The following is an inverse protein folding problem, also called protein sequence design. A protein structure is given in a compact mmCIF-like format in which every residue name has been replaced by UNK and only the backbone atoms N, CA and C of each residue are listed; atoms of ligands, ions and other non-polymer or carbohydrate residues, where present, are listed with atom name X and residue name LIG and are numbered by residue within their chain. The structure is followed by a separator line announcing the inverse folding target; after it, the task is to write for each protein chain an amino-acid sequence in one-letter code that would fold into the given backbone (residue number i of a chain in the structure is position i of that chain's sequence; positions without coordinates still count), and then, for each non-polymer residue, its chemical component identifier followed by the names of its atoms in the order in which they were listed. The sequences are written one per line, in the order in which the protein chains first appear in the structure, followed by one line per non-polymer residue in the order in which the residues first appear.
data_IF_684278645092
#
_entry.id   IF_684278645092
#
_cell.length_a   1.000
_cell.length_b   1.000
_cell.length_c   1.000
_cell.angle_alpha   90.00
_cell.angle_beta   90.00
_cell.angle_gamma   90.00
#
_symmetry.space_group_name_H-M   'P 1'
#
loop_
_entity.id
_entity.type
_entity.pdbx_description
1 polymer ?
#
# COMPACT_ATOMS: atom_id res chain seq x y z
N UNK A 1 -53.28 -56.36 7.46
CA UNK A 1 -53.06 -55.70 6.03
C UNK A 1 -53.89 -53.92 5.98
N UNK A 2 -52.57 -53.37 5.99
CA UNK A 2 -52.59 -52.77 4.72
C UNK A 2 -53.34 -51.45 4.64
N UNK A 3 -52.67 -50.31 4.32
CA UNK A 3 -51.14 -50.02 3.85
C UNK A 3 -51.77 -48.34 3.95
N UNK A 4 -50.79 -47.64 4.51
CA UNK A 4 -49.61 -46.57 4.52
C UNK A 4 -50.62 -45.13 3.26
N UNK A 5 -50.55 -44.22 4.17
CA UNK A 5 -50.02 -43.36 3.09
C UNK A 5 -50.89 -42.05 2.36
N UNK A 6 -51.20 -41.30 2.20
CA UNK A 6 -50.18 -40.07 2.48
C UNK A 6 -50.39 -38.41 2.59
N UNK A 7 -49.79 -38.18 4.17
CA UNK A 7 -49.53 -37.15 4.63
C UNK A 7 -48.62 -36.36 3.23
N UNK A 8 -49.41 -35.79 2.29
CA UNK A 8 -49.00 -35.04 1.25
C UNK A 8 -49.70 -33.42 1.39
N UNK A 9 -49.12 -33.13 2.67
CA UNK A 9 -48.87 -31.51 2.96
C UNK A 9 -48.79 -30.92 1.41
N UNK A 10 -49.47 -31.42 0.59
CA UNK A 10 -49.46 -30.78 -1.20
C UNK A 10 -49.42 -29.52 -0.88
N UNK A 11 -47.95 -28.42 -0.65
CA UNK A 11 -47.93 -27.07 -1.25
C UNK A 11 -48.53 -26.84 -2.13
N UNK A 12 -49.92 -26.25 -1.88
CA UNK A 12 -50.87 -25.82 -3.03
C UNK A 12 -49.94 -24.23 -3.04
N UNK A 13 -48.77 -24.94 -3.79
CA UNK A 13 -47.65 -23.38 -3.70
C UNK A 13 -48.55 -22.45 -4.76
N UNK A 14 -49.32 -21.37 -4.66
CA UNK A 14 -49.55 -20.18 -5.54
C UNK A 14 -48.52 -19.72 -6.56
N UNK A 15 -48.42 -20.47 -7.43
CA UNK A 15 -47.16 -20.04 -8.29
C UNK A 15 -46.58 -18.34 -8.29
N UNK A 16 -47.83 -17.59 -8.12
CA UNK A 16 -47.48 -16.03 -8.16
C UNK A 16 -46.70 -16.14 -6.50
N UNK A 17 -46.71 -16.63 -5.49
CA UNK A 17 -46.27 -16.65 -4.39
C UNK A 17 -45.04 -17.02 -4.09
N UNK A 18 -44.30 -18.29 -5.30
CA UNK A 18 -43.23 -19.24 -5.83
C UNK A 18 -42.81 -17.98 -6.35
N UNK A 19 -42.86 -17.45 -7.90
CA UNK A 19 -42.15 -16.44 -8.47
C UNK A 19 -41.61 -15.21 -7.18
N UNK A 20 -42.53 -14.70 -6.55
CA UNK A 20 -42.09 -13.88 -6.08
C UNK A 20 -41.42 -13.99 -4.87
N UNK A 21 -41.19 -15.37 -3.86
CA UNK A 21 -39.71 -16.16 -3.40
C UNK A 21 -39.04 -16.07 -3.84
N UNK A 22 -38.77 -16.14 -5.48
CA UNK A 22 -37.46 -16.83 -6.04
C UNK A 22 -37.26 -15.73 -6.42
N UNK A 23 -37.63 -13.99 -7.03
CA UNK A 23 -37.63 -12.64 -7.20
C UNK A 23 -36.67 -12.43 -5.84
N UNK A 24 -36.74 -12.43 -4.49
CA UNK A 24 -36.52 -12.03 -3.47
C UNK A 24 -35.33 -12.63 -3.38
N UNK A 25 -34.96 -14.33 -3.65
CA UNK A 25 -34.00 -14.65 -3.54
C UNK A 25 -33.11 -14.03 -4.34
N UNK A 26 -33.85 -13.85 -5.36
CA UNK A 26 -32.36 -12.94 -6.28
C UNK A 26 -31.87 -11.79 -5.98
N UNK A 27 -32.72 -10.61 -5.12
CA UNK A 27 -32.58 -9.72 -5.18
C UNK A 27 -31.88 -9.56 -4.24
N UNK A 28 -31.92 -10.53 -2.76
CA UNK A 28 -31.27 -11.09 -1.57
C UNK A 28 -29.48 -11.25 -2.08
N UNK A 29 -29.61 -12.30 -3.35
CA UNK A 29 -28.31 -12.91 -3.33
C UNK A 29 -27.74 -11.62 -4.32
N UNK A 30 -28.23 -11.11 -5.10
CA UNK A 30 -27.70 -9.66 -5.56
C UNK A 30 -26.75 -8.87 -4.55
N UNK A 31 -28.06 -8.81 -3.47
CA UNK A 31 -27.47 -7.73 -2.07
C UNK A 31 -26.05 -8.42 -1.54
N UNK A 32 -25.99 -9.47 -1.42
CA UNK A 32 -25.44 -10.60 -0.46
C UNK A 32 -23.66 -10.03 -1.40
N UNK A 33 -24.13 -10.37 -2.47
CA UNK A 33 -23.01 -10.49 -3.32
C UNK A 33 -22.12 -8.92 -3.80
N UNK A 34 -22.99 -8.36 -3.96
CA UNK A 34 -22.40 -7.03 -4.25
C UNK A 34 -21.36 -6.65 -3.40
N UNK A 35 -21.41 -6.08 -2.10
CA UNK A 35 -20.60 -6.11 -0.85
C UNK A 35 -19.13 -6.13 -1.01
N UNK A 36 -18.85 -8.01 -1.06
CA UNK A 36 -17.86 -8.89 -1.10
C UNK A 36 -17.31 -8.14 -2.69
N UNK A 37 -17.76 -8.62 -3.59
CA UNK A 37 -17.27 -7.78 -5.20
C UNK A 37 -17.02 -6.35 -5.08
N UNK A 38 -17.80 -5.46 -4.73
CA UNK A 38 -17.49 -4.41 -4.51
C UNK A 38 -15.86 -4.26 -3.80
N UNK A 39 -15.67 -4.90 -2.54
CA UNK A 39 -14.76 -4.45 -1.50
C UNK A 39 -12.97 -5.38 -2.21
N UNK A 40 -13.35 -6.25 -3.36
CA UNK A 40 -12.52 -7.22 -4.46
C UNK A 40 -11.95 -5.86 -5.50
N UNK A 41 -13.38 -5.66 -6.01
CA UNK A 41 -12.42 -4.32 -7.10
C UNK A 41 -11.83 -3.43 -6.60
N UNK A 42 -12.22 -2.70 -5.47
CA UNK A 42 -11.55 -1.51 -4.78
C UNK A 42 -10.19 -2.01 -4.77
N UNK A 43 -9.81 -3.35 -3.86
CA UNK A 43 -8.99 -3.63 -3.57
C UNK A 43 -7.99 -3.74 -4.82
N UNK A 44 -8.61 -4.60 -6.12
CA UNK A 44 -7.90 -5.19 -7.17
C UNK A 44 -7.71 -3.27 -7.57
N UNK A 45 -8.08 -2.66 -7.87
CA UNK A 45 -7.97 -1.02 -8.66
C UNK A 45 -7.04 -0.44 -7.48
N UNK A 46 -6.67 -0.18 -6.12
CA UNK A 46 -5.89 0.29 -5.25
C UNK A 46 -4.45 -0.06 -5.37
N UNK A 47 -4.25 -1.70 -5.71
CA UNK A 47 -3.38 -2.43 -5.82
C UNK A 47 -2.38 -2.44 -7.64
N UNK A 48 -3.75 -2.36 -8.30
CA UNK A 48 -3.18 -1.76 -10.00
C UNK A 48 -2.99 -0.14 -10.11
N UNK A 49 -3.91 0.56 -9.26
CA UNK A 49 -3.39 1.85 -9.44
C UNK A 49 -1.65 2.03 -8.67
N UNK A 50 -1.75 1.77 -7.16
CA UNK A 50 -0.20 1.68 -6.99
C UNK A 50 1.45 1.27 -7.82
N UNK A 51 0.60 -0.22 -8.58
CA UNK A 51 1.61 -0.98 -9.43
C UNK A 51 1.86 0.59 -10.70
N UNK A 52 0.72 1.19 -11.02
CA UNK A 52 1.31 2.05 -12.11
C UNK A 52 1.52 3.41 -11.34
N UNK A 53 1.48 3.73 -10.69
CA UNK A 53 1.95 4.99 -10.06
C UNK A 53 3.34 4.83 -9.52
N UNK A 54 4.02 3.53 -9.10
CA UNK A 54 5.58 3.23 -9.09
C UNK A 54 6.29 3.44 -9.99
N UNK A 55 5.40 2.66 -11.37
CA UNK A 55 5.89 2.81 -12.35
C UNK A 55 6.06 4.18 -12.85
N UNK A 56 5.33 4.48 -13.15
CA UNK A 56 5.47 6.10 -13.33
C UNK A 56 6.24 7.06 -12.56
N UNK A 57 6.75 6.48 -11.43
CA UNK A 57 7.41 7.35 -10.41
C UNK A 57 8.67 7.12 -10.84
N UNK A 58 8.64 5.82 -11.15
CA UNK A 58 10.59 5.56 -11.32
C UNK A 58 10.98 5.91 -12.62
N UNK A 59 9.82 6.01 -13.45
CA UNK A 59 10.28 6.80 -14.55
C UNK A 59 10.50 8.70 -14.27
N UNK A 60 9.65 8.66 -13.84
CA UNK A 60 10.04 10.43 -13.30
C UNK A 60 11.60 10.30 -13.24
N UNK A 61 11.82 9.75 -11.96
CA UNK A 61 13.10 9.59 -11.12
C UNK A 61 14.14 9.38 -12.10
N UNK A 62 14.34 8.40 -13.11
CA UNK A 62 15.03 8.39 -14.02
C UNK A 62 15.35 9.87 -14.93
N UNK A 63 14.22 10.01 -15.47
CA UNK A 63 14.25 11.52 -16.26
C UNK A 63 14.91 12.51 -15.23
N UNK A 64 14.89 12.79 -14.09
CA UNK A 64 15.06 14.01 -13.37
C UNK A 64 16.55 13.70 -12.69
N UNK A 65 17.43 12.38 -12.80
CA UNK A 65 18.23 11.90 -12.28
C UNK A 65 19.09 12.86 -12.11
N UNK A 66 19.91 13.51 -13.51
CA UNK A 66 20.62 14.62 -13.30
C UNK A 66 20.63 15.75 -12.18
N UNK A 67 19.49 16.56 -12.56
CA UNK A 67 18.76 17.56 -11.45
C UNK A 67 18.57 17.49 -10.37
N UNK A 68 18.62 15.58 -9.76
CA UNK A 68 18.80 15.09 -8.38
C UNK A 68 20.02 15.39 -8.01
N UNK A 69 21.14 14.15 -8.96
CA UNK A 69 22.85 14.15 -8.75
C UNK A 69 23.06 15.77 -8.70
N UNK A 70 22.45 16.85 -9.23
CA UNK A 70 23.35 18.32 -9.11
C UNK A 70 22.74 18.40 -7.97
N UNK A 71 21.27 18.53 -7.69
CA UNK A 71 20.62 18.77 -6.37
C UNK A 71 21.36 18.57 -4.65
N UNK A 72 21.72 17.42 -5.06
CA UNK A 72 22.51 16.47 -3.50
C UNK A 72 23.76 16.64 -3.77
N UNK A 73 25.07 17.44 -4.77
CA UNK A 73 26.30 17.60 -5.16
C UNK A 73 26.74 18.50 -3.85
N UNK A 74 26.26 19.43 -3.31
CA UNK A 74 26.82 20.07 -2.07
C UNK A 74 26.80 19.48 -0.81
N UNK A 75 25.71 18.52 -0.55
CA UNK A 75 25.72 17.29 0.63
C UNK A 75 27.39 16.51 0.63
N UNK A 76 27.58 16.11 -1.14
CA UNK A 76 28.80 15.38 -1.67
C UNK A 76 29.85 16.04 -0.97
N UNK A 77 30.08 17.30 -1.44
CA UNK A 77 31.10 18.68 -0.99
C UNK A 77 31.13 18.83 0.26
N UNK A 78 29.99 18.58 1.19
CA UNK A 78 29.98 19.27 2.70
C UNK A 78 30.66 17.62 3.09
N UNK A 79 30.35 16.72 2.99
CA UNK A 79 31.10 15.20 3.33
C UNK A 79 32.53 15.20 3.40
N UNK A 80 33.10 15.11 2.35
CA UNK A 80 34.31 15.47 1.52
C UNK A 80 35.18 16.63 2.34
N UNK A 81 34.64 17.88 3.09
CA UNK A 81 35.32 18.79 4.00
C UNK A 81 35.48 18.24 5.36
N UNK A 82 34.56 17.64 5.80
CA UNK A 82 34.25 17.16 7.08
C UNK A 82 34.66 15.86 7.29
N UNK A 83 36.12 15.47 8.02
CA UNK A 83 36.27 14.65 8.66
C UNK A 83 35.98 13.47 9.48
N UNK A 84 34.89 13.80 10.02
CA UNK A 84 33.45 13.46 10.70
C UNK A 84 32.54 12.68 9.82
N UNK A 85 31.58 11.85 10.81
CA UNK A 85 30.57 11.72 9.63
C UNK A 85 29.48 12.74 9.70
N UNK A 86 28.75 12.46 8.63
CA UNK A 86 27.79 13.72 8.32
C UNK A 86 26.68 13.04 8.40
N UNK A 87 25.82 13.25 9.54
CA UNK A 87 24.56 13.63 10.00
C UNK A 87 23.37 14.00 9.08
N UNK A 88 22.53 13.22 8.48
CA UNK A 88 21.77 14.10 7.61
C UNK A 88 20.18 13.29 8.07
N UNK A 89 19.37 14.29 8.30
CA UNK A 89 17.99 14.79 8.91
C UNK A 89 17.09 14.55 7.53
N UNK A 90 16.00 13.45 6.94
CA UNK A 90 15.43 13.73 6.36
C UNK A 90 13.85 13.94 6.67
N UNK A 91 13.30 14.63 6.25
CA UNK A 91 11.64 15.27 6.93
C UNK A 91 10.96 14.39 5.98
N UNK A 92 9.78 13.83 6.11
CA UNK A 92 9.06 13.30 5.07
C UNK A 92 9.73 12.02 4.69
N UNK A 93 10.02 11.13 5.07
CA UNK A 93 11.22 10.10 4.83
C UNK A 93 10.57 9.39 3.80
N UNK A 94 9.28 9.17 4.15
CA UNK A 94 8.26 7.92 3.14
C UNK A 94 8.70 6.64 2.81
N UNK A 95 9.53 6.06 2.05
CA UNK A 95 10.29 4.76 1.43
C UNK A 95 11.75 5.11 1.80
N UNK A 96 12.24 5.98 1.25
CA UNK A 96 13.63 6.47 1.85
C UNK A 96 14.28 6.29 -0.03
N UNK A 97 13.01 7.44 -0.67
CA UNK A 97 13.82 7.58 -2.03
C UNK A 97 14.66 7.97 -2.31
N UNK A 98 15.30 8.99 -1.17
CA UNK A 98 16.57 9.97 -1.52
C UNK A 98 17.59 8.71 -1.06
N UNK A 99 17.68 7.97 -0.59
CA UNK A 99 18.81 7.01 0.20
C UNK A 99 19.88 6.78 -1.03
N UNK A 100 19.34 6.81 -2.32
CA UNK A 100 20.24 6.12 -3.64
C UNK A 100 21.12 8.03 -4.02
N UNK A 101 20.85 8.86 -3.23
CA UNK A 101 21.41 10.53 -3.33
C UNK A 101 22.69 10.50 -2.56
N UNK A 102 22.46 10.37 -1.58
CA UNK A 102 23.12 10.80 0.06
C UNK A 102 24.87 10.20 -0.11
N UNK A 103 25.72 11.07 0.04
CA UNK A 103 27.32 10.31 0.40
C UNK A 103 27.42 9.30 0.97
N UNK A 104 27.92 8.71 0.79
CA UNK A 104 29.17 7.65 1.38
C UNK A 104 29.40 7.72 2.86
N UNK A 105 28.85 6.45 3.76
CA UNK A 105 29.34 6.87 5.22
C UNK A 105 28.61 7.67 6.10
N UNK A 106 27.90 8.54 5.35
CA UNK A 106 26.38 8.91 6.03
C UNK A 106 25.46 8.87 6.87
N UNK A 107 25.29 9.60 8.52
CA UNK A 107 24.60 8.98 8.91
C UNK A 107 22.83 9.26 8.57
N UNK A 108 21.75 8.56 8.68
CA UNK A 108 20.61 8.86 8.52
C UNK A 108 19.65 8.92 9.44
N UNK A 109 19.27 9.73 9.76
CA UNK A 109 17.77 10.58 10.81
C UNK A 109 16.79 10.53 9.69
N UNK A 110 15.29 9.64 10.25
CA UNK A 110 14.63 9.90 9.47
C UNK A 110 13.69 10.54 10.54
N UNK A 111 12.40 11.66 9.89
CA UNK A 111 11.09 11.87 10.39
C UNK A 111 10.29 11.96 9.89
N UNK A 112 8.88 11.79 10.43
CA UNK A 112 7.41 11.34 9.56
C UNK A 112 6.46 11.29 10.68
N UNK A 113 5.55 11.36 10.06
CA UNK A 113 4.52 11.49 11.02
C UNK A 113 3.39 10.37 10.56
N UNK A 114 3.59 9.29 9.85
CA UNK A 114 3.45 7.69 9.61
C UNK A 114 4.27 7.01 10.47
N UNK A 115 3.95 6.49 11.16
CA UNK A 115 4.67 4.94 11.99
C UNK A 115 4.93 4.01 11.19
N UNK A 116 3.82 3.52 10.50
CA UNK A 116 4.34 2.86 9.91
C UNK A 116 5.15 2.65 8.75
N UNK A 117 5.80 3.98 8.30
CA UNK A 117 7.04 4.06 7.82
C UNK A 117 8.40 3.48 8.30
N UNK A 118 8.14 3.38 9.39
CA UNK A 118 9.70 2.94 10.17
C UNK A 118 10.42 1.62 9.56
N UNK A 119 8.83 0.83 9.17
CA UNK A 119 9.33 -0.89 9.26
C UNK A 119 9.87 -0.73 7.62
N UNK A 120 9.17 -0.11 6.80
CA UNK A 120 9.79 0.33 5.51
C UNK A 120 10.89 1.00 5.12
N UNK A 121 11.25 1.55 6.08
CA UNK A 121 12.64 2.24 6.08
C UNK A 121 13.74 1.79 6.20
N UNK A 122 13.30 0.74 7.51
CA UNK A 122 14.52 -0.26 7.90
C UNK A 122 14.52 -1.09 6.65
N UNK A 123 13.81 -1.70 6.47
CA UNK A 123 13.95 -2.09 5.10
C UNK A 123 14.08 -2.05 3.83
N UNK A 124 13.92 -1.20 3.24
CA UNK A 124 14.71 -0.23 2.46
C UNK A 124 16.02 0.31 2.67
N UNK A 125 16.53 0.70 3.52
CA UNK A 125 18.05 1.06 3.60
C UNK A 125 18.77 -0.41 3.93
N UNK A 126 18.57 -1.29 3.74
CA UNK A 126 19.75 -2.31 3.62
C UNK A 126 20.37 -2.72 2.27
N UNK A 127 19.15 -1.92 1.30
CA UNK A 127 19.55 -1.84 -0.01
C UNK A 127 20.67 -0.46 -0.27
N UNK A 128 21.18 -0.16 0.74
CA UNK A 128 22.28 1.18 0.61
C UNK A 128 22.97 0.75 1.90
N UNK A 129 24.15 -0.11 1.63
CA UNK A 129 25.16 0.07 2.71
C UNK A 129 26.23 1.23 2.72
N UNK A 130 26.18 2.27 1.63
CA UNK A 130 27.00 3.18 1.83
C UNK A 130 26.23 3.93 3.15
N UNK A 131 25.14 3.88 3.58
CA UNK A 131 24.23 4.65 4.34
C UNK A 131 24.53 4.24 6.10
N UNK A 132 24.14 4.44 7.06
CA UNK A 132 23.88 4.42 8.68
C UNK A 132 22.91 4.61 8.88
N UNK A 133 21.86 4.00 9.10
CA UNK A 133 19.97 4.46 9.86
C UNK A 133 21.13 4.33 10.72
N UNK A 134 20.34 5.41 11.78
CA UNK A 134 20.46 5.81 13.30
C UNK A 134 19.42 5.97 13.70
N UNK A 135 18.21 6.70 13.57
CA UNK A 135 16.77 6.83 14.45
C UNK A 135 15.90 7.24 13.18
N UNK A 136 14.71 6.61 13.74
CA UNK A 136 13.38 6.83 13.30
C UNK A 136 12.66 8.32 14.31
N UNK A 137 12.22 9.33 13.74
CA UNK A 137 11.30 10.04 14.77
C UNK A 137 10.14 9.99 14.53
N UNK A 138 9.03 9.42 14.97
CA UNK A 138 7.89 9.70 14.51
C UNK A 138 6.81 11.16 15.41
N UNK A 139 6.47 12.12 14.24
CA UNK A 139 5.97 13.61 14.87
C UNK A 139 4.42 13.47 14.94
N UNK A 140 3.92 13.14 16.06
CA UNK A 140 2.39 13.63 15.81
C UNK A 140 2.60 15.55 15.97
N UNK A 141 1.90 15.94 14.76
CA UNK A 141 1.69 17.16 14.78
C UNK A 141 0.06 17.34 15.23
#
# INVERSE_FOLDING_TARGET
MSSEDSTDAGISSNPFAVFILILFGIVLLVYLLSNPIKQALDTCRLKFLSFVLARYWCMVLEKYKEELDNFFQPLHMKKKEISENLDVLEIGIGDGTNFPYYPEGCNVHALDIDDTCEAVVQNNIKKYPHLMFKKFYCSFL
#
